data_IF_041644031285
#
_entry.id   IF_041644031285
#
_cell.length_a   1.000
_cell.length_b   1.000
_cell.length_c   1.000
_cell.angle_alpha   90.00
_cell.angle_beta   90.00
_cell.angle_gamma   90.00
#
_symmetry.space_group_name_H-M   'P 1'
#
loop_
_entity.id
_entity.type
_entity.pdbx_description
1 polymer ?
#
# COMPACT_ATOMS: atom_id res chain seq x y z
N UNK A 1 70.76 47.43 7.53
CA UNK A 1 69.38 47.20 5.90
C UNK A 1 68.10 46.53 6.08
N UNK A 2 67.40 47.04 6.04
CA UNK A 2 65.97 46.91 6.42
C UNK A 2 65.24 46.07 5.05
N UNK A 3 64.49 45.17 5.65
CA UNK A 3 63.69 43.88 4.26
C UNK A 3 62.36 43.98 4.64
N UNK A 4 62.04 44.50 3.15
CA UNK A 4 60.83 45.01 3.63
C UNK A 4 59.84 43.31 3.14
N UNK A 5 59.03 43.23 4.35
CA UNK A 5 58.12 42.10 4.37
C UNK A 5 56.88 42.67 3.82
N UNK A 6 56.24 42.36 1.97
CA UNK A 6 55.31 42.49 1.68
C UNK A 6 54.07 41.34 1.78
N UNK A 7 53.01 41.52 3.04
CA UNK A 7 52.06 40.90 2.69
C UNK A 7 50.94 40.81 2.15
N UNK A 8 50.95 40.27 1.32
CA UNK A 8 49.71 39.55 0.22
C UNK A 8 48.48 39.22 0.80
N UNK A 9 47.59 40.82 1.29
CA UNK A 9 46.10 39.79 1.69
C UNK A 9 45.67 38.87 0.68
N UNK A 10 45.20 37.76 0.58
CA UNK A 10 44.70 37.12 -0.16
C UNK A 10 43.00 37.17 0.45
N UNK A 11 42.16 37.81 -0.28
CA UNK A 11 41.01 38.38 -0.02
C UNK A 11 40.01 37.09 -0.92
N UNK A 12 39.77 36.13 0.53
CA UNK A 12 37.96 35.04 0.09
C UNK A 12 37.15 35.62 -0.03
N UNK A 13 37.15 35.93 -1.29
CA UNK A 13 35.23 36.19 -1.94
C UNK A 13 34.76 34.79 -1.41
N UNK A 14 33.51 35.13 -0.38
CA UNK A 14 32.67 34.06 -0.31
C UNK A 14 31.56 34.67 -1.12
N UNK A 15 31.57 33.90 -2.31
CA UNK A 15 30.24 33.85 -2.85
C UNK A 15 29.06 32.81 -2.41
N UNK A 16 28.45 33.82 -1.70
CA UNK A 16 27.27 33.11 -1.34
C UNK A 16 26.19 32.78 -2.48
N UNK A 17 26.05 31.15 -2.49
CA UNK A 17 25.48 30.53 -3.47
C UNK A 17 23.78 31.30 -3.49
N UNK A 18 23.19 31.92 -3.66
CA UNK A 18 21.79 32.28 -3.66
C UNK A 18 21.31 31.22 -4.42
N UNK A 19 20.76 30.48 -3.76
CA UNK A 19 19.60 29.15 -4.55
C UNK A 19 18.85 29.67 -5.44
N UNK A 20 18.28 29.89 -6.16
CA UNK A 20 17.55 30.72 -7.43
C UNK A 20 15.98 29.89 -6.73
N UNK A 21 15.16 30.63 -6.40
CA UNK A 21 13.75 30.08 -5.98
C UNK A 21 13.01 30.03 -6.95
N UNK A 22 12.64 28.69 -6.51
CA UNK A 22 11.36 27.91 -7.93
C UNK A 22 10.12 29.45 -8.04
N UNK A 23 10.38 29.63 -9.13
CA UNK A 23 9.17 30.43 -9.66
C UNK A 23 8.08 29.26 -10.47
N UNK A 24 6.92 30.08 -10.37
CA UNK A 24 5.79 29.36 -11.01
C UNK A 24 5.66 29.02 -12.80
N UNK A 25 7.12 30.36 -13.09
CA UNK A 25 7.48 30.22 -14.56
C UNK A 25 8.23 29.50 -14.81
N UNK A 26 8.67 28.34 -14.02
CA UNK A 26 9.77 27.32 -14.38
C UNK A 26 8.75 25.92 -15.16
N UNK A 27 7.68 26.14 -14.56
CA UNK A 27 7.14 24.99 -15.21
C UNK A 27 6.12 25.38 -15.77
N UNK A 28 5.84 24.03 -16.85
CA UNK A 28 5.41 24.45 -18.07
C UNK A 28 4.03 23.98 -18.01
N UNK A 29 3.09 23.96 -17.24
CA UNK A 29 1.88 23.37 -16.73
C UNK A 29 1.29 24.32 -15.49
N UNK A 30 0.60 25.22 -15.47
CA UNK A 30 -0.05 25.53 -14.60
C UNK A 30 -1.29 25.79 -14.68
N UNK A 31 -1.77 25.64 -13.20
CA UNK A 31 -3.50 25.03 -12.70
C UNK A 31 -3.77 26.08 -11.59
N UNK A 32 -5.05 27.21 -11.54
CA UNK A 32 -5.45 27.95 -10.81
C UNK A 32 -6.25 26.69 -9.65
N UNK A 33 -6.11 27.20 -8.63
CA UNK A 33 -6.58 26.76 -7.16
C UNK A 33 -7.98 26.98 -6.63
N UNK A 34 -8.92 26.94 -6.68
CA UNK A 34 -9.85 27.58 -5.59
C UNK A 34 -10.03 26.92 -4.16
N UNK A 35 -9.96 27.68 -3.08
CA UNK A 35 -9.55 26.81 -1.93
C UNK A 35 -11.02 27.25 -1.35
N UNK A 36 -11.77 26.03 -0.14
CA UNK A 36 -12.85 26.50 0.80
C UNK A 36 -12.46 25.62 1.63
N UNK A 37 -13.76 26.06 2.70
CA UNK A 37 -13.37 25.34 4.19
C UNK A 37 -12.74 26.12 4.95
N UNK A 38 -12.26 25.57 6.21
CA UNK A 38 -11.28 26.02 7.11
C UNK A 38 -9.92 25.72 6.79
N UNK A 39 -8.72 26.47 6.89
CA UNK A 39 -7.49 26.40 6.42
C UNK A 39 -6.72 26.00 7.53
N UNK A 40 -5.50 26.09 7.82
CA UNK A 40 -4.58 26.49 6.91
C UNK A 40 -3.84 25.24 5.87
N UNK A 41 -4.63 24.04 6.29
CA UNK A 41 -4.31 22.77 5.23
C UNK A 41 -5.52 22.54 4.68
N UNK A 42 -4.98 22.65 3.01
CA UNK A 42 -6.15 22.20 1.61
C UNK A 42 -5.83 20.54 1.14
N UNK A 43 -6.54 19.92 0.87
CA UNK A 43 -6.26 18.99 0.17
C UNK A 43 -7.11 19.02 -1.08
N UNK A 44 -6.54 18.39 -1.87
CA UNK A 44 -6.72 18.55 -3.41
C UNK A 44 -6.56 16.91 -3.89
N UNK A 45 -7.93 16.44 -4.39
CA UNK A 45 -7.41 15.02 -5.48
C UNK A 45 -7.18 15.61 -6.73
N UNK A 46 -5.26 15.02 -7.28
CA UNK A 46 -5.27 15.42 -8.52
C UNK A 46 -5.93 14.45 -9.47
N UNK A 47 -6.68 15.72 -10.69
CA UNK A 47 -7.01 14.99 -11.67
C UNK A 47 -5.90 14.28 -12.74
N UNK A 48 -6.59 13.22 -13.01
CA UNK A 48 -5.52 12.74 -14.37
C UNK A 48 -4.80 13.47 -15.51
N UNK A 49 -6.17 13.92 -16.21
CA UNK A 49 -5.45 15.39 -16.72
C UNK A 49 -4.12 16.25 -16.41
N UNK A 50 -4.13 16.49 -14.57
CA UNK A 50 -3.00 17.28 -14.35
C UNK A 50 -1.87 16.25 -13.92
N UNK A 51 -2.03 15.18 -13.80
CA UNK A 51 -0.78 13.89 -13.56
C UNK A 51 -0.31 13.51 -15.00
N UNK A 52 -1.11 13.94 -15.95
CA UNK A 52 -0.23 13.55 -16.94
C UNK A 52 0.18 14.52 -17.52
N UNK A 53 0.44 15.63 -17.23
CA UNK A 53 1.34 16.87 -17.23
C UNK A 53 2.75 16.99 -16.92
N UNK A 54 2.91 15.87 -15.42
CA UNK A 54 3.80 15.66 -14.64
C UNK A 54 5.05 15.74 -15.88
N UNK A 55 6.52 15.82 -15.20
CA UNK A 55 7.70 14.84 -16.13
C UNK A 55 8.24 14.18 -15.29
N UNK A 56 7.59 13.78 -14.19
CA UNK A 56 8.11 12.40 -13.28
C UNK A 56 7.34 12.06 -12.60
N UNK A 57 7.03 10.73 -12.80
CA UNK A 57 6.71 9.87 -12.58
C UNK A 57 5.58 9.64 -11.14
N UNK A 58 6.61 9.52 -10.55
CA UNK A 58 6.75 10.17 -8.58
C UNK A 58 5.77 11.57 -8.83
N UNK A 59 5.64 12.31 -9.46
CA UNK A 59 5.28 13.26 -9.70
C UNK A 59 6.04 14.21 -8.57
N UNK A 60 7.20 14.54 -8.40
CA UNK A 60 8.70 15.35 -7.65
C UNK A 60 8.62 16.48 -8.26
N UNK A 61 7.87 16.91 -9.27
CA UNK A 61 7.93 18.00 -10.21
C UNK A 61 6.96 18.95 -9.92
N UNK A 62 5.63 18.24 -9.00
CA UNK A 62 4.56 19.15 -8.46
C UNK A 62 5.17 20.29 -7.26
N UNK A 63 4.33 21.42 -7.71
CA UNK A 63 4.58 22.66 -6.53
C UNK A 63 3.33 23.35 -6.74
N UNK A 64 3.08 23.95 -5.43
CA UNK A 64 2.01 24.77 -4.94
C UNK A 64 2.56 26.11 -4.85
N UNK A 65 2.34 27.37 -5.54
CA UNK A 65 2.55 28.87 -5.25
C UNK A 65 1.46 29.64 -5.06
N UNK A 66 1.75 30.60 -4.14
CA UNK A 66 0.41 31.52 -3.41
C UNK A 66 0.82 32.59 -4.49
N UNK A 67 -0.05 33.70 -3.98
CA UNK A 67 -0.35 34.91 -5.43
C UNK A 67 0.95 35.82 -5.49
N UNK A 68 2.01 35.89 -4.67
CA UNK A 68 3.38 36.32 -4.86
C UNK A 68 4.57 35.29 -5.54
N UNK A 69 4.24 34.14 -5.68
CA UNK A 69 4.87 33.21 -5.92
C UNK A 69 5.49 32.69 -5.39
N UNK A 70 5.56 32.42 -3.91
CA UNK A 70 6.21 31.49 -3.60
C UNK A 70 5.94 30.29 -2.63
N UNK A 71 6.69 29.25 -3.14
CA UNK A 71 6.39 27.61 -3.14
C UNK A 71 6.04 27.18 -1.67
N UNK A 72 5.25 26.67 -1.43
CA UNK A 72 3.84 26.45 -0.32
C UNK A 72 4.65 25.20 -0.14
N UNK A 73 4.48 24.62 1.23
CA UNK A 73 5.07 23.21 1.91
C UNK A 73 3.79 22.52 1.63
N UNK A 74 4.12 21.82 0.56
CA UNK A 74 3.09 20.22 0.40
C UNK A 74 3.11 18.92 0.64
N UNK A 75 2.60 18.14 0.30
CA UNK A 75 2.72 16.67 0.56
C UNK A 75 1.83 15.32 -0.24
N UNK A 76 2.58 14.63 -0.88
CA UNK A 76 1.65 13.55 -1.61
C UNK A 76 1.25 12.37 -1.24
N UNK A 77 0.02 12.01 -1.12
CA UNK A 77 -0.73 10.64 -0.39
C UNK A 77 -1.03 9.89 -1.72
N UNK A 78 -0.71 8.57 -2.00
CA UNK A 78 -1.52 7.64 -2.96
C UNK A 78 -2.20 6.59 -1.88
N UNK A 79 -3.77 6.55 -1.86
CA UNK A 79 -4.16 6.03 -1.19
C UNK A 79 -3.74 4.41 -1.72
N UNK A 80 -3.93 3.94 -0.33
CA UNK A 80 -3.89 2.58 -0.40
C UNK A 80 -5.16 1.90 -0.34
N UNK A 81 -5.17 0.23 -0.08
CA UNK A 81 -6.69 -0.18 -0.56
C UNK A 81 -6.66 -0.84 1.20
N UNK A 82 -8.20 -0.07 1.87
CA UNK A 82 -8.02 0.08 3.13
C UNK A 82 -9.06 -1.51 3.87
N UNK A 83 -7.80 -2.07 4.52
CA UNK A 83 -8.36 -3.05 5.19
C UNK A 83 -9.08 -2.88 6.58
N UNK A 84 -9.79 -2.78 6.81
CA UNK A 84 -10.88 -2.62 8.03
C UNK A 84 -11.04 -3.94 8.85
N UNK A 85 -10.58 -4.40 9.59
CA UNK A 85 -10.94 -5.60 10.56
C UNK A 85 -11.87 -4.67 11.69
N UNK A 86 -13.35 -5.44 11.65
CA UNK A 86 -14.41 -5.31 12.87
C UNK A 86 -13.96 -6.36 13.66
N UNK A 87 -13.45 -6.54 14.96
CA UNK A 87 -13.86 -7.46 16.20
C UNK A 87 -15.11 -7.45 16.87
N UNK A 88 -15.73 -8.56 17.41
CA UNK A 88 -16.78 -8.35 17.88
C UNK A 88 -16.85 -9.52 19.18
N UNK A 89 -16.59 -9.31 20.26
CA UNK A 89 -16.86 -10.17 21.39
C UNK A 89 -18.28 -10.77 21.99
N UNK A 90 -18.75 -11.72 21.45
CA UNK A 90 -19.81 -12.06 21.59
C UNK A 90 -19.97 -13.00 23.03
N UNK A 91 -21.22 -13.16 24.21
CA UNK A 91 -20.95 -13.86 25.18
C UNK A 91 -22.31 -15.07 24.53
N UNK A 92 -21.07 -16.41 25.21
CA UNK A 92 -22.01 -17.83 24.26
C UNK A 92 -22.88 -18.40 25.19
N UNK A 93 -23.39 -18.98 25.14
CA UNK A 93 -23.97 -19.90 25.84
C UNK A 93 -22.91 -21.19 25.94
N UNK A 94 -23.25 -22.16 27.10
CA UNK A 94 -22.37 -23.06 27.11
C UNK A 94 -22.97 -24.41 28.10
N UNK A 95 -22.68 -26.05 27.35
CA UNK A 95 -23.44 -26.73 27.95
C UNK A 95 -22.53 -27.95 28.23
N UNK A 96 -23.03 -28.54 29.68
CA UNK A 96 -21.90 -29.39 29.88
C UNK A 96 -21.67 -30.68 29.53
N UNK A 97 -20.56 -31.54 29.15
CA UNK A 97 -20.49 -32.44 28.72
C UNK A 97 -20.17 -33.82 29.74
N UNK A 98 -20.95 -34.57 30.39
CA UNK A 98 -20.55 -35.71 31.28
C UNK A 98 -20.20 -36.82 30.45
N UNK A 99 -19.28 -37.38 30.84
CA UNK A 99 -18.89 -39.05 30.40
C UNK A 99 -18.97 -39.54 31.40
N UNK A 100 -19.01 -40.94 31.43
CA UNK A 100 -18.60 -42.61 32.36
C UNK A 100 -17.16 -42.07 32.69
N UNK A 101 -16.69 -42.49 34.11
CA UNK A 101 -15.19 -42.32 34.87
C UNK A 101 -13.94 -43.20 33.92
N UNK A 102 -14.34 -43.89 32.67
CA UNK A 102 -13.52 -44.38 31.65
C UNK A 102 -12.70 -43.57 30.81
N UNK A 103 -11.34 -43.43 30.50
CA UNK A 103 -10.27 -43.00 29.61
C UNK A 103 -11.01 -42.31 28.18
N UNK A 104 -11.85 -43.81 27.51
CA UNK A 104 -12.10 -43.79 26.61
C UNK A 104 -14.05 -43.29 25.84
N UNK A 105 -14.19 -43.09 26.69
CA UNK A 105 -16.09 -42.23 26.81
C UNK A 105 -16.11 -41.27 25.75
N UNK A 106 -16.10 -39.85 24.48
CA UNK A 106 -16.92 -39.25 23.96
C UNK A 106 -18.16 -39.11 24.28
N UNK A 107 -18.78 -37.81 24.91
CA UNK A 107 -19.89 -38.02 25.01
C UNK A 107 -20.79 -37.74 24.06
N UNK A 108 -22.01 -38.38 24.46
CA UNK A 108 -22.64 -38.69 22.73
C UNK A 108 -23.93 -36.93 23.49
N UNK A 109 -23.90 -36.08 21.95
CA UNK A 109 -24.72 -35.05 22.03
C UNK A 109 -25.95 -35.29 21.08
N UNK A 110 -27.35 -35.17 21.77
CA UNK A 110 -28.55 -35.32 20.92
C UNK A 110 -28.92 -34.21 20.97
N UNK A 111 -29.36 -33.75 19.75
CA UNK A 111 -30.53 -32.35 19.21
C UNK A 111 -31.68 -32.49 19.22
N UNK A 112 -32.55 -32.17 20.13
CA UNK A 112 -33.61 -31.85 19.89
C UNK A 112 -34.11 -30.42 19.73
N UNK A 113 -34.81 -30.36 18.17
CA UNK A 113 -34.97 -28.91 17.80
C UNK A 113 -36.75 -28.67 18.40
N UNK A 114 -37.08 -27.50 19.13
CA UNK A 114 -38.40 -27.29 19.20
C UNK A 114 -38.81 -25.85 18.60
N UNK A 115 -40.11 -25.64 18.13
CA UNK A 115 -40.95 -24.57 17.57
C UNK A 115 -40.06 -22.86 18.18
N UNK A 116 -39.74 -23.00 19.37
CA UNK A 116 -38.80 -22.47 20.58
C UNK A 116 -37.18 -21.92 20.32
N UNK A 117 -36.68 -22.89 20.06
CA UNK A 117 -35.02 -22.59 19.60
C UNK A 117 -34.67 -24.41 20.09
N UNK A 118 -33.18 -24.26 19.80
CA UNK A 118 -32.96 -25.77 19.56
C UNK A 118 -32.77 -25.83 20.90
N UNK A 119 -33.20 -26.88 21.71
CA UNK A 119 -32.41 -27.70 22.90
C UNK A 119 -31.52 -28.34 22.78
N UNK A 120 -30.09 -28.41 23.38
CA UNK A 120 -29.62 -29.64 23.27
C UNK A 120 -29.68 -30.44 24.73
N UNK A 121 -29.75 -31.87 24.78
CA UNK A 121 -29.91 -32.88 25.95
C UNK A 121 -28.85 -33.54 25.34
N UNK A 122 -28.14 -33.46 26.51
CA UNK A 122 -26.77 -34.00 26.56
C UNK A 122 -27.56 -35.86 27.06
N UNK A 123 -27.40 -36.95 26.82
CA UNK A 123 -27.89 -37.93 27.41
C UNK A 123 -27.37 -38.94 28.39
N UNK A 124 -27.07 -39.03 29.28
CA UNK A 124 -26.40 -39.14 30.33
C UNK A 124 -26.09 -40.85 29.73
N UNK A 125 -24.71 -41.55 29.61
CA UNK A 125 -24.89 -42.64 29.26
C UNK A 125 -24.80 -43.68 30.61
N UNK A 126 -24.90 -44.95 30.54
CA UNK A 126 -25.93 -46.22 31.57
C UNK A 126 -24.81 -45.84 32.94
N UNK A 127 -25.92 -45.73 33.86
CA UNK A 127 -25.07 -46.20 35.40
C UNK A 127 -23.90 -45.94 35.67
N UNK A 128 -23.28 -44.92 35.88
CA UNK A 128 -21.75 -45.35 36.71
C UNK A 128 -21.65 -43.95 37.19
N UNK A 129 -20.33 -43.06 37.54
CA UNK A 129 -20.14 -41.99 38.30
C UNK A 129 -19.76 -41.10 37.18
N UNK A 130 -20.81 -39.96 37.08
CA UNK A 130 -20.33 -39.12 35.56
C UNK A 130 -19.22 -37.94 36.04
N UNK A 131 -18.41 -37.86 35.01
CA UNK A 131 -17.50 -36.52 35.27
C UNK A 131 -17.57 -35.62 34.48
N UNK A 132 -17.23 -34.69 34.96
CA UNK A 132 -17.67 -33.08 33.67
C UNK A 132 -16.56 -33.41 33.30
N UNK A 133 -16.36 -33.95 31.34
CA UNK A 133 -15.27 -33.85 30.71
C UNK A 133 -14.78 -32.77 29.74
N UNK A 134 -15.89 -31.82 29.30
CA UNK A 134 -15.80 -30.74 28.45
C UNK A 134 -17.27 -30.22 28.74
N UNK A 135 -17.01 -29.08 27.18
CA UNK A 135 -18.28 -27.94 27.42
C UNK A 135 -18.53 -27.84 25.86
N UNK A 136 -19.86 -27.83 25.44
CA UNK A 136 -20.28 -27.60 24.09
C UNK A 136 -20.78 -26.11 24.26
N UNK A 137 -20.04 -25.11 23.50
CA UNK A 137 -20.37 -23.76 23.10
C UNK A 137 -21.17 -23.52 22.11
N UNK A 138 -22.39 -22.92 22.10
CA UNK A 138 -23.36 -22.55 20.99
C UNK A 138 -23.15 -21.21 20.65
N UNK A 139 -22.29 -20.91 19.22
CA UNK A 139 -21.59 -19.97 18.64
C UNK A 139 -22.56 -19.47 17.06
N UNK A 140 -23.45 -20.64 17.02
CA UNK A 140 -24.72 -20.53 15.96
C UNK A 140 -25.42 -19.07 15.73
N UNK A 141 -25.51 -18.04 16.50
CA UNK A 141 -25.66 -16.66 16.37
C UNK A 141 -24.39 -16.12 15.55
N UNK A 142 -23.08 -16.22 15.71
CA UNK A 142 -22.31 -15.93 15.01
C UNK A 142 -21.59 -16.17 13.64
N UNK A 143 -22.02 -15.32 12.68
CA UNK A 143 -21.78 -15.83 11.34
C UNK A 143 -19.69 -15.35 10.76
N UNK A 144 -19.36 -14.69 11.54
CA UNK A 144 -18.12 -14.07 10.97
C UNK A 144 -17.19 -15.39 11.73
N UNK A 145 -16.34 -15.16 10.93
CA UNK A 145 -14.94 -16.50 11.29
C UNK A 145 -14.50 -16.09 12.81
N UNK A 146 -14.42 -17.37 13.49
CA UNK A 146 -14.02 -17.07 14.99
C UNK A 146 -12.66 -17.40 15.48
N UNK A 147 -11.91 -16.13 16.14
CA UNK A 147 -10.82 -15.83 15.90
C UNK A 147 -9.91 -16.24 17.45
N UNK A 148 -10.77 -16.25 18.20
CA UNK A 148 -10.55 -16.08 19.51
C UNK A 148 -11.20 -16.66 20.72
N UNK A 149 -11.30 -17.36 21.67
CA UNK A 149 -11.78 -18.32 22.78
C UNK A 149 -11.40 -17.37 24.25
N UNK A 150 -12.66 -16.74 24.70
CA UNK A 150 -11.95 -16.31 25.78
C UNK A 150 -12.79 -17.18 27.05
N UNK A 151 -12.48 -18.12 27.53
CA UNK A 151 -12.79 -18.83 29.10
C UNK A 151 -12.58 -17.93 30.92
N UNK A 152 -13.55 -18.75 31.27
CA UNK A 152 -13.36 -18.03 32.53
C UNK A 152 -13.92 -18.97 33.31
N UNK A 153 -13.23 -19.47 34.82
CA UNK A 153 -14.01 -20.49 35.44
C UNK A 153 -13.69 -20.38 37.18
N UNK A 154 -14.46 -21.41 37.56
CA UNK A 154 -14.75 -21.21 39.38
C UNK A 154 -13.64 -20.90 39.87
N UNK A 155 -12.91 -20.13 40.74
CA UNK A 155 -11.36 -19.63 41.26
C UNK A 155 -10.95 -21.01 42.17
N UNK A 156 -11.55 -22.42 42.73
CA UNK A 156 -11.43 -23.11 43.13
C UNK A 156 -10.60 -23.66 42.58
N UNK A 157 -9.77 -23.92 41.12
CA UNK A 157 -8.89 -24.93 40.85
C UNK A 157 -8.04 -23.57 39.81
N UNK A 158 -7.19 -23.54 40.40
CA UNK A 158 -6.14 -22.86 39.93
C UNK A 158 -4.89 -23.90 39.37
N UNK A 159 -4.06 -23.45 38.30
CA UNK A 159 -3.27 -24.26 37.56
C UNK A 159 -3.58 -23.93 35.81
N UNK A 160 -2.65 -25.00 34.98
CA UNK A 160 -2.90 -24.88 33.93
C UNK A 160 -4.20 -26.00 33.67
N UNK A 161 -4.88 -25.65 32.70
CA UNK A 161 -6.08 -25.94 32.18
C UNK A 161 -5.89 -26.54 30.11
N UNK A 162 -5.94 -27.78 30.01
CA UNK A 162 -5.28 -27.66 28.78
C UNK A 162 -6.70 -28.61 28.15
N UNK A 163 -7.14 -28.53 26.83
CA UNK A 163 -8.37 -29.02 26.19
C UNK A 163 -8.07 -28.81 24.82
N UNK A 164 -8.89 -30.18 24.26
CA UNK A 164 -8.75 -30.17 22.44
C UNK A 164 -10.12 -29.34 22.23
N UNK A 165 -10.15 -28.09 20.68
CA UNK A 165 -10.83 -27.93 20.73
C UNK A 165 -11.30 -28.34 19.06
N UNK A 166 -12.48 -28.95 18.95
CA UNK A 166 -13.37 -29.40 17.96
C UNK A 166 -14.43 -28.55 17.37
N UNK A 167 -14.63 -28.03 16.32
CA UNK A 167 -16.09 -27.23 15.75
C UNK A 167 -16.99 -28.14 15.04
N UNK A 168 -18.18 -28.32 14.99
CA UNK A 168 -19.24 -28.49 14.39
C UNK A 168 -20.63 -27.64 13.72
N UNK A 169 -21.19 -27.90 12.78
CA UNK A 169 -21.91 -27.30 12.34
C UNK A 169 -23.53 -28.06 12.73
N UNK A 170 -23.31 -29.23 12.42
CA UNK A 170 -24.42 -30.51 12.74
C UNK A 170 -24.46 -31.45 13.89
N UNK A 171 -23.70 -31.12 14.94
CA UNK A 171 -23.25 -31.30 16.50
C UNK A 171 -23.02 -33.17 16.01
N UNK A 172 -23.11 -33.47 14.55
CA UNK A 172 -22.84 -34.59 14.41
C UNK A 172 -21.36 -35.35 13.96
N UNK A 173 -20.92 -34.50 13.10
CA UNK A 173 -19.48 -34.40 12.59
C UNK A 173 -18.27 -33.11 13.12
N UNK A 174 -17.45 -33.91 13.67
CA UNK A 174 -16.64 -32.82 14.22
C UNK A 174 -15.34 -32.86 13.70
N UNK A 175 -14.95 -31.47 13.14
CA UNK A 175 -13.48 -31.33 13.12
C UNK A 175 -12.41 -30.39 14.38
N UNK A 176 -11.44 -31.04 14.06
CA UNK A 176 -10.22 -30.67 14.80
C UNK A 176 -9.90 -29.24 14.70
N UNK A 177 -10.10 -28.27 16.06
CA UNK A 177 -9.37 -26.86 15.67
C UNK A 177 -8.24 -27.04 16.40
N UNK A 178 -7.50 -28.31 17.12
CA UNK A 178 -6.20 -28.03 17.38
C UNK A 178 -6.77 -28.06 19.33
N UNK A 179 -5.73 -27.68 19.52
CA UNK A 179 -5.67 -27.49 21.76
C UNK A 179 -5.44 -26.38 22.16
N UNK A 180 -6.15 -26.16 22.82
CA UNK A 180 -6.57 -24.88 23.96
C UNK A 180 -5.52 -25.16 25.17
N UNK A 181 -4.97 -23.68 25.91
CA UNK A 181 -4.66 -23.98 27.22
C UNK A 181 -5.39 -22.80 27.92
N UNK A 182 -5.37 -22.87 29.00
CA UNK A 182 -5.62 -21.52 30.05
C UNK A 182 -4.99 -21.72 31.30
N UNK A 183 -4.70 -20.95 32.10
CA UNK A 183 -3.90 -20.94 33.17
C UNK A 183 -4.32 -20.01 34.22
N UNK A 184 -4.43 -19.95 35.57
CA UNK A 184 -4.81 -19.20 36.53
C UNK A 184 -3.69 -19.55 37.52
N UNK A 185 -2.45 -19.15 38.38
CA UNK A 185 -1.50 -19.43 38.84
C UNK A 185 -1.70 -18.13 39.95
N UNK A 186 -1.80 -18.64 41.16
CA UNK A 186 -1.82 -17.64 42.34
C UNK A 186 -0.33 -18.29 43.16
N UNK A 187 0.31 -17.06 43.30
CA UNK A 187 1.57 -16.98 44.79
C UNK A 187 1.72 -15.48 45.38
N UNK A 188 1.06 -15.86 46.59
CA UNK A 188 0.89 -14.94 47.80
C UNK A 188 0.19 -13.88 47.17
N UNK A 189 0.33 -12.36 47.19
CA UNK A 189 -0.56 -11.33 46.73
C UNK A 189 -0.25 -11.01 45.02
N UNK A 190 0.49 -11.94 44.15
CA UNK A 190 0.65 -12.04 42.69
C UNK A 190 -0.19 -13.18 41.95
N UNK A 191 -0.58 -12.72 40.84
CA UNK A 191 -1.53 -13.66 39.70
C UNK A 191 -1.04 -13.49 38.55
N UNK A 192 -1.25 -14.44 38.04
CA UNK A 192 -0.93 -14.90 36.25
C UNK A 192 -2.32 -15.37 35.58
N UNK A 193 -2.92 -14.77 34.94
CA UNK A 193 -3.96 -15.41 34.09
C UNK A 193 -4.07 -15.46 32.58
N UNK A 194 -4.11 -16.18 32.13
CA UNK A 194 -4.32 -16.53 30.53
C UNK A 194 -6.17 -16.98 30.13
N UNK A 195 -6.52 -16.53 29.73
CA UNK A 195 -8.12 -16.85 30.38
C UNK A 195 -8.36 -17.08 28.37
N UNK A 196 -7.15 -16.40 27.38
CA UNK A 196 -7.41 -16.47 26.12
C UNK A 196 -6.65 -17.74 24.63
N UNK A 197 -7.41 -18.59 24.01
CA UNK A 197 -7.49 -19.22 23.43
C UNK A 197 -7.17 -18.71 21.55
N UNK A 198 -5.99 -18.98 20.86
CA UNK A 198 -6.48 -18.21 19.50
C UNK A 198 -7.19 -19.61 18.77
N UNK A 199 -8.07 -19.15 18.03
CA UNK A 199 -9.21 -20.06 17.11
C UNK A 199 -8.53 -20.07 15.62
N UNK A 200 -8.13 -21.11 15.11
CA UNK A 200 -8.08 -20.88 13.34
C UNK A 200 -8.97 -20.12 12.65
N UNK A 201 -9.54 -18.89 12.81
CA UNK A 201 -10.37 -18.09 12.22
C UNK A 201 -11.55 -18.60 10.88
N UNK A 202 -11.71 -19.54 11.06
CA UNK A 202 -12.98 -20.35 10.41
C UNK A 202 -14.22 -19.73 11.19
N UNK A 203 -15.48 -19.96 10.37
CA UNK A 203 -16.61 -20.28 11.34
C UNK A 203 -17.22 -21.64 11.86
N UNK A 204 -18.06 -21.91 12.86
CA UNK A 204 -18.54 -22.50 12.89
C UNK A 204 -19.62 -22.76 14.12
N UNK A 205 -21.12 -23.29 14.00
CA UNK A 205 -22.10 -23.21 14.75
C UNK A 205 -22.00 -23.55 16.30
N UNK A 206 -21.07 -24.33 16.38
CA UNK A 206 -20.95 -25.14 17.32
C UNK A 206 -19.29 -25.84 18.09
N UNK A 207 -18.70 -25.40 19.22
CA UNK A 207 -17.16 -26.03 19.80
C UNK A 207 -17.67 -26.82 20.81
N UNK A 208 -17.02 -27.83 20.58
CA UNK A 208 -16.48 -28.48 21.53
C UNK A 208 -15.31 -28.76 22.11
N UNK A 209 -15.35 -28.38 23.80
CA UNK A 209 -13.85 -28.10 24.20
C UNK A 209 -14.44 -29.50 25.15
N UNK A 210 -12.91 -30.56 25.10
CA UNK A 210 -12.79 -31.57 25.97
C UNK A 210 -11.48 -31.46 26.80
N UNK A 211 -11.18 -31.58 27.92
CA UNK A 211 -10.62 -31.13 28.47
C UNK A 211 -9.54 -32.74 28.87
N UNK A 212 -8.38 -32.53 28.69
CA UNK A 212 -7.15 -33.69 28.74
C UNK A 212 -6.83 -33.95 30.14
N UNK A 213 -7.67 -33.55 30.99
CA UNK A 213 -7.31 -33.74 32.54
C UNK A 213 -8.63 -34.89 32.94
N UNK A 214 -8.76 -35.03 34.37
CA UNK A 214 -9.82 -36.37 35.16
C UNK A 214 -10.92 -35.46 34.97
N UNK A 215 -11.15 -34.16 35.27
CA UNK A 215 -12.40 -33.32 35.29
C UNK A 215 -12.50 -32.22 34.64
N UNK A 216 -12.95 -31.97 34.41
CA UNK A 216 -13.32 -30.21 33.37
C UNK A 216 -13.95 -28.90 34.49
N UNK A 217 -13.07 -28.00 34.68
CA UNK A 217 -13.81 -27.03 35.69
C UNK A 217 -15.18 -26.63 35.22
N UNK A 218 -15.83 -26.21 36.48
CA UNK A 218 -16.84 -25.47 36.09
C UNK A 218 -16.53 -24.03 35.66
N UNK A 219 -17.26 -23.77 34.53
CA UNK A 219 -16.80 -22.24 33.55
C UNK A 219 -18.07 -21.44 34.43
N UNK A 220 -17.60 -20.03 34.48
CA UNK A 220 -18.28 -19.03 34.72
C UNK A 220 -18.05 -17.69 33.68
N UNK A 221 -17.81 -17.90 32.77
CA UNK A 221 -17.65 -17.36 31.41
C UNK A 221 -17.23 -17.72 30.20
N UNK A 222 -17.98 -18.09 29.05
CA UNK A 222 -17.37 -18.35 28.09
C UNK A 222 -17.67 -16.91 26.71
N UNK A 223 -17.13 -16.56 26.28
CA UNK A 223 -16.71 -15.25 25.29
C UNK A 223 -16.02 -15.94 23.73
N UNK A 224 -16.96 -15.35 22.68
CA UNK A 224 -15.86 -15.93 21.51
C UNK A 224 -15.74 -14.40 20.81
N UNK A 225 -14.63 -14.46 19.90
CA UNK A 225 -14.24 -12.58 19.46
C UNK A 225 -14.46 -13.67 17.98
N UNK A 226 -15.26 -12.49 17.09
CA UNK A 226 -15.35 -13.00 15.64
C UNK A 226 -14.88 -12.02 15.17
N UNK A 227 -14.02 -11.98 13.94
CA UNK A 227 -13.76 -10.90 13.07
C UNK A 227 -14.29 -10.71 11.74
N UNK A 228 -14.61 -9.58 11.05
CA UNK A 228 -15.22 -9.42 9.60
C UNK A 228 -13.89 -9.09 9.23
N UNK A 229 -13.56 -8.98 8.18
CA UNK A 229 -12.66 -8.04 7.14
C UNK A 229 -13.61 -7.40 6.29
N UNK A 230 -13.28 -6.36 5.98
CA UNK A 230 -13.83 -5.34 4.79
C UNK A 230 -12.87 -4.78 4.28
N UNK A 231 -12.53 -5.20 2.64
CA UNK A 231 -11.73 -4.44 1.70
C UNK A 231 -12.25 -3.10 1.21
N UNK A 232 -11.95 -2.16 1.79
CA UNK A 232 -11.75 -0.98 0.84
C UNK A 232 -11.08 -1.07 -0.73
N UNK A 233 -11.45 -1.51 -2.10
CA UNK A 233 -10.39 -1.77 -3.08
C UNK A 233 -9.60 -0.40 -2.84
N UNK A 234 -8.45 -0.18 -3.59
CA UNK A 234 -7.71 0.82 -3.63
C UNK A 234 -8.19 1.87 -4.82
N UNK A 235 -8.43 3.13 -4.32
CA UNK A 235 -8.95 3.90 -5.36
C UNK A 235 -8.13 4.08 -6.52
N UNK A 236 -8.79 3.94 -7.69
CA UNK A 236 -8.00 4.23 -9.12
C UNK A 236 -9.13 5.50 -9.67
N UNK A 237 -8.38 5.76 -10.36
CA UNK A 237 -8.49 7.26 -11.78
C UNK A 237 -8.34 6.85 -13.06
N UNK A 238 -9.73 6.34 -13.79
CA UNK A 238 -9.39 5.70 -14.90
C UNK A 238 -8.84 6.81 -16.00
N UNK A 239 -8.08 6.80 -17.05
CA UNK A 239 -8.25 7.43 -18.85
C UNK A 239 -8.83 7.41 -19.20
N UNK A 240 -9.41 8.08 -20.50
CA UNK A 240 -9.92 7.87 -21.62
C UNK A 240 -9.42 6.88 -21.86
N UNK A 241 -10.27 6.19 -23.38
CA UNK A 241 -9.52 5.61 -24.37
C UNK A 241 -8.63 5.55 -25.18
N UNK A 242 -8.00 5.35 -25.29
CA UNK A 242 -6.48 4.84 -25.92
C UNK A 242 -6.86 4.28 -27.24
N UNK A 243 -6.70 5.00 -28.42
CA UNK A 243 -6.54 4.11 -29.65
C UNK A 243 -5.09 3.93 -29.53
N UNK A 244 -4.78 1.97 -30.16
CA UNK A 244 -4.12 0.77 -30.32
C UNK A 244 -3.54 1.18 -31.69
N UNK A 245 -2.71 0.78 -31.83
CA UNK A 245 -1.94 0.28 -33.03
C UNK A 245 -2.26 -1.54 -33.47
N UNK A 246 -2.23 -2.28 -34.53
CA UNK A 246 -1.80 -3.47 -34.74
C UNK A 246 -0.83 -3.71 -35.18
N UNK A 247 0.52 -4.08 -34.90
CA UNK A 247 2.06 -4.64 -35.39
C UNK A 247 1.83 -5.62 -36.10
N UNK A 248 0.76 -6.60 -35.98
CA UNK A 248 0.91 -7.97 -36.67
C UNK A 248 -0.30 -8.46 -36.06
N UNK A 249 -0.75 -9.59 -36.63
CA UNK A 249 -2.03 -11.02 -36.14
C UNK A 249 -1.88 -11.13 -34.74
N UNK A 250 -2.82 -10.55 -33.85
CA UNK A 250 -2.52 -11.14 -32.38
C UNK A 250 -1.32 -10.32 -31.61
N UNK A 251 -1.25 -9.31 -32.03
CA UNK A 251 -0.26 -8.09 -31.76
C UNK A 251 -0.50 -6.66 -31.63
N UNK A 252 -0.74 -6.24 -30.29
CA UNK A 252 -0.97 -4.82 -30.62
C UNK A 252 -0.21 -4.19 -29.45
N UNK A 253 -0.48 -2.71 -29.63
CA UNK A 253 0.25 -1.76 -28.97
C UNK A 253 0.02 -0.08 -28.84
N UNK A 254 0.32 0.54 -27.35
CA UNK A 254 -0.23 1.43 -26.85
C UNK A 254 1.02 2.30 -26.78
N UNK A 255 0.60 3.45 -26.82
CA UNK A 255 1.47 4.61 -26.58
C UNK A 255 0.82 5.42 -25.22
N UNK A 256 1.68 5.14 -24.02
CA UNK A 256 0.90 5.84 -23.20
C UNK A 256 1.67 7.54 -22.92
N UNK A 257 1.11 8.57 -22.18
CA UNK A 257 1.22 9.56 -22.67
C UNK A 257 2.47 10.48 -21.61
N UNK A 258 2.88 9.38 -20.51
CA UNK A 258 4.49 9.58 -19.64
C UNK A 258 4.18 7.67 -19.11
N UNK A 259 5.66 7.86 -18.60
CA UNK A 259 5.91 6.48 -17.51
C UNK A 259 5.22 7.05 -16.72
N UNK A 260 3.90 6.84 -16.44
CA UNK A 260 2.83 6.57 -15.54
C UNK A 260 2.79 5.23 -14.91
N UNK A 261 3.11 4.90 -13.42
CA UNK A 261 2.51 3.70 -12.69
C UNK A 261 1.19 3.25 -12.99
N UNK A 262 0.91 2.54 -14.07
CA UNK A 262 -0.05 1.72 -14.31
C UNK A 262 -0.51 0.86 -13.34
N UNK A 263 -1.50 0.64 -12.82
CA UNK A 263 -2.01 -0.15 -11.18
C UNK A 263 -3.06 -1.40 -12.29
N UNK A 264 -4.05 -0.81 -13.36
CA UNK A 264 -4.54 -1.33 -14.19
C UNK A 264 -4.87 -1.35 -15.65
N UNK A 265 -5.28 -2.45 -16.16
CA UNK A 265 -5.80 -1.83 -17.52
C UNK A 265 -6.94 -2.69 -17.78
N UNK A 266 -7.71 -1.68 -18.71
CA UNK A 266 -8.89 -2.03 -19.45
C UNK A 266 -8.94 -2.16 -21.10
N UNK A 267 -9.14 -3.12 -21.46
CA UNK A 267 -9.42 -3.49 -22.93
C UNK A 267 -10.57 -3.84 -23.32
N UNK A 268 -11.16 -3.36 -24.26
CA UNK A 268 -12.32 -3.05 -24.98
C UNK A 268 -12.79 -4.31 -25.64
N UNK A 269 -13.73 -4.98 -25.17
CA UNK A 269 -14.04 -6.43 -25.70
C UNK A 269 -15.35 -6.26 -26.69
N UNK A 270 -15.29 -5.94 -27.87
CA UNK A 270 -16.58 -5.31 -28.89
C UNK A 270 -17.14 -6.25 -29.33
N UNK A 271 -16.14 -7.67 -29.41
CA UNK A 271 -17.17 -8.84 -29.99
C UNK A 271 -17.61 -9.84 -28.95
N UNK A 272 -18.91 -10.35 -28.79
CA UNK A 272 -19.51 -11.35 -27.94
C UNK A 272 -18.77 -12.39 -28.16
N UNK A 273 -18.75 -13.16 -27.30
CA UNK A 273 -18.57 -14.55 -27.02
C UNK A 273 -16.81 -14.92 -27.78
N UNK A 274 -16.17 -13.56 -27.06
CA UNK A 274 -14.81 -13.34 -27.06
C UNK A 274 -14.11 -14.61 -26.15
N UNK A 275 -12.99 -14.97 -26.20
CA UNK A 275 -12.17 -15.70 -25.24
C UNK A 275 -10.75 -15.68 -25.72
N UNK A 276 -9.89 -14.74 -24.67
CA UNK A 276 -8.55 -14.87 -25.39
C UNK A 276 -7.69 -15.01 -24.52
N UNK A 277 -6.63 -15.49 -24.73
CA UNK A 277 -5.08 -15.62 -23.71
C UNK A 277 -4.62 -14.80 -23.93
N UNK A 278 -3.96 -13.90 -23.08
CA UNK A 278 -3.12 -12.90 -23.59
C UNK A 278 -1.76 -12.67 -22.70
N UNK A 279 -0.47 -12.30 -22.97
CA UNK A 279 0.75 -11.68 -22.26
C UNK A 279 0.52 -10.30 -22.53
N UNK A 280 0.82 -9.64 -22.01
CA UNK A 280 0.97 -8.39 -21.85
C UNK A 280 2.78 -7.93 -21.07
N UNK A 281 3.43 -7.13 -22.09
CA UNK A 281 4.20 -6.91 -21.84
C UNK A 281 4.61 -5.04 -22.12
N UNK A 282 5.42 -4.30 -21.04
CA UNK A 282 5.74 -3.06 -21.17
C UNK A 282 7.36 -2.50 -21.10
N UNK A 283 7.32 -1.53 -21.30
CA UNK A 283 8.49 -0.69 -21.26
C UNK A 283 8.65 0.58 -20.60
N UNK A 284 9.37 1.20 -20.26
CA UNK A 284 9.27 2.54 -20.16
C UNK A 284 9.74 3.86 -21.10
N UNK A 285 10.55 2.80 -21.82
CA UNK A 285 10.59 4.02 -23.02
C UNK A 285 11.57 3.54 -24.25
N UNK A 286 11.72 3.42 -25.45
CA UNK A 286 11.87 2.72 -26.92
C UNK A 286 13.27 1.94 -26.66
N UNK A 287 14.22 2.92 -25.72
CA UNK A 287 16.00 2.02 -25.61
C UNK A 287 15.42 1.10 -24.86
N UNK A 288 14.78 0.43 -24.41
CA UNK A 288 14.30 -0.62 -22.92
C UNK A 288 14.03 -1.79 -23.73
N UNK A 289 13.91 -2.96 -23.08
CA UNK A 289 13.83 -3.93 -23.34
C UNK A 289 12.67 -3.97 -22.37
N UNK A 290 11.57 -5.23 -23.60
CA UNK A 290 10.53 -5.24 -23.12
C UNK A 290 10.37 -5.56 -21.82
N UNK A 291 9.45 -5.60 -21.23
CA UNK A 291 9.32 -6.83 -19.91
C UNK A 291 7.94 -7.48 -19.83
N UNK A 292 7.88 -8.64 -18.99
CA UNK A 292 6.59 -8.91 -19.21
C UNK A 292 6.21 -8.18 -17.66
N UNK A 293 4.79 -8.17 -17.66
CA UNK A 293 3.82 -7.48 -16.73
C UNK A 293 2.76 -8.49 -16.36
N UNK A 294 1.86 -9.47 -17.71
CA UNK A 294 1.12 -9.49 -16.34
C UNK A 294 0.49 -10.94 -18.03
N UNK A 295 -0.35 -11.75 -17.32
CA UNK A 295 -1.09 -12.67 -18.29
C UNK A 295 -2.24 -12.77 -17.63
N UNK A 296 -3.01 -13.10 -18.60
CA UNK A 296 -4.58 -13.61 -18.33
C UNK A 296 -4.90 -14.21 -19.51
N UNK A 297 -6.52 -14.07 -19.00
CA UNK A 297 -7.58 -14.47 -20.29
C UNK A 297 -8.92 -13.60 -20.33
N UNK A 298 -8.37 -12.29 -20.98
CA UNK A 298 -9.89 -11.33 -21.52
C UNK A 298 -10.90 -12.74 -22.16
N UNK A 299 -12.10 -12.06 -21.65
CA UNK A 299 -13.15 -13.10 -22.23
C UNK A 299 -14.37 -11.75 -22.00
N UNK A 300 -15.56 -12.02 -23.25
CA UNK A 300 -16.66 -11.64 -23.16
C UNK A 300 -17.56 -12.55 -23.32
N UNK A 301 -18.56 -12.99 -22.81
CA UNK A 301 -19.17 -14.56 -23.15
C UNK A 301 -20.31 -13.50 -22.52
N UNK A 302 -21.78 -14.05 -23.48
CA UNK A 302 -22.75 -14.07 -23.40
C UNK A 302 -23.39 -15.55 -23.06
N UNK A 303 -24.03 -15.28 -21.24
CA UNK A 303 -24.32 -16.48 -20.78
C UNK A 303 -25.81 -16.16 -20.65
N UNK A 304 -27.37 -16.96 -20.98
CA UNK A 304 -28.73 -16.22 -20.34
C UNK A 304 -29.15 -15.01 -20.68
N UNK A 305 -28.46 -14.44 -21.80
CA UNK A 305 -28.74 -13.08 -22.22
C UNK A 305 -28.42 -11.89 -21.37
N UNK A 306 -27.37 -12.48 -20.20
CA UNK A 306 -26.01 -11.68 -19.78
C UNK A 306 -25.13 -11.74 -20.39
N UNK A 307 -23.85 -10.51 -20.54
CA UNK A 307 -22.50 -10.89 -20.95
C UNK A 307 -21.74 -10.75 -19.17
N UNK A 308 -21.07 -12.17 -19.10
CA UNK A 308 -19.89 -12.45 -18.33
C UNK A 308 -18.54 -11.59 -19.08
N UNK A 309 -17.91 -10.50 -18.41
CA UNK A 309 -16.81 -9.50 -19.01
C UNK A 309 -15.94 -10.15 -17.99
N UNK A 310 -14.79 -9.98 -18.49
CA UNK A 310 -13.32 -10.44 -17.99
C UNK A 310 -12.15 -9.26 -18.63
N UNK A 311 -12.44 -8.40 -18.85
CA UNK A 311 -11.61 -7.28 -19.74
C UNK A 311 -10.47 -6.16 -19.13
N UNK A 312 -10.00 -6.55 -17.63
CA UNK A 312 -8.93 -6.14 -17.11
C UNK A 312 -7.90 -6.89 -16.44
N UNK A 313 -6.97 -6.09 -16.54
CA UNK A 313 -5.46 -6.59 -16.42
C UNK A 313 -5.04 -5.92 -15.37
N UNK A 314 -4.84 -6.60 -13.92
CA UNK A 314 -3.84 -6.16 -13.08
C UNK A 314 -2.16 -5.63 -13.37
N UNK A 315 -1.78 -4.85 -13.13
CA UNK A 315 -0.71 -4.18 -12.79
C UNK A 315 0.35 -4.46 -11.69
N UNK A 316 1.94 -4.97 -11.97
CA UNK A 316 2.35 -4.58 -10.77
C UNK A 316 2.66 -2.84 -9.91
N UNK A 317 2.05 -1.87 -10.52
CA UNK A 317 2.47 -0.27 -10.07
C UNK A 317 3.98 -0.06 -11.24
N UNK A 318 4.39 -0.49 -12.10
CA UNK A 318 5.22 -0.11 -12.39
C UNK A 318 5.21 1.15 -13.50
N UNK A 319 6.37 2.23 -13.91
CA UNK A 319 6.00 3.20 -14.86
C UNK A 319 6.49 2.56 -16.09
N UNK A 320 4.98 2.81 -16.71
CA UNK A 320 5.35 2.60 -18.55
C UNK A 320 5.12 3.35 -19.39
N UNK A 321 5.69 3.33 -20.36
CA UNK A 321 5.34 4.54 -21.73
C UNK A 321 4.48 3.81 -22.84
N UNK A 322 5.11 2.77 -22.94
CA UNK A 322 4.72 1.72 -24.01
C UNK A 322 4.12 0.56 -23.52
N UNK A 323 2.82 -0.07 -23.95
CA UNK A 323 2.29 -1.61 -23.75
C UNK A 323 2.33 -2.57 -24.67
N UNK A 324 2.50 -3.04 -24.59
CA UNK A 324 2.13 -4.55 -26.01
C UNK A 324 1.44 -5.07 -25.86
N UNK A 325 0.57 -5.89 -26.48
CA UNK A 325 -0.13 -6.86 -25.83
C UNK A 325 -0.25 -8.25 -26.99
N UNK A 326 0.67 -9.40 -26.54
CA UNK A 326 0.30 -10.23 -27.50
C UNK A 326 -0.79 -11.36 -27.36
N UNK A 327 -1.70 -11.70 -28.15
CA UNK A 327 -2.93 -12.60 -27.89
C UNK A 327 -2.84 -13.82 -28.49
N UNK A 328 -3.17 -15.02 -27.98
CA UNK A 328 -3.30 -16.58 -28.76
C UNK A 328 -4.80 -16.14 -29.49
N UNK A 329 -4.13 -16.12 -30.23
CA UNK A 329 -5.58 -16.30 -32.08
C UNK A 329 -6.43 -17.78 -31.99
N UNK A 330 -5.77 -18.60 -31.35
CA UNK A 330 -6.43 -19.81 -31.42
C UNK A 330 -7.92 -19.82 -31.20
N UNK A 331 -8.21 -19.33 -30.20
CA UNK A 331 -9.69 -18.95 -29.81
C UNK A 331 -10.40 -17.81 -30.85
N UNK A 332 -9.74 -17.26 -31.85
CA UNK A 332 -10.32 -15.84 -32.75
C UNK A 332 -10.12 -14.65 -32.20
N UNK A 333 -8.82 -14.72 -31.15
CA UNK A 333 -8.54 -13.34 -30.96
C UNK A 333 -9.71 -12.25 -30.63
N UNK A 334 -8.87 -10.88 -30.65
CA UNK A 334 -9.68 -10.14 -30.23
C UNK A 334 -10.16 -9.28 -31.29
N UNK A 335 -9.94 -9.42 -32.70
CA UNK A 335 -10.52 -8.81 -33.84
C UNK A 335 -9.61 -8.43 -35.08
N UNK A 336 -10.10 -7.56 -35.90
CA UNK A 336 -8.86 -7.21 -36.88
C UNK A 336 -8.60 -5.65 -36.15
N UNK A 337 -8.94 -5.29 -35.69
CA UNK A 337 -8.81 -3.80 -35.55
C UNK A 337 -8.62 -3.71 -34.13
N UNK A 338 -7.33 -3.01 -33.65
CA UNK A 338 -6.92 -2.65 -32.26
C UNK A 338 -7.95 -2.14 -31.43
N UNK A 339 -8.04 -3.00 -29.85
CA UNK A 339 -9.13 -2.64 -29.06
C UNK A 339 -9.00 -1.15 -28.17
N UNK A 340 -9.78 -0.48 -28.03
CA UNK A 340 -9.45 0.61 -27.10
C UNK A 340 -8.47 -0.01 -25.37
N UNK A 341 -8.11 0.53 -25.26
CA UNK A 341 -7.18 0.70 -24.07
C UNK A 341 -7.49 1.70 -23.25
N UNK A 342 -8.21 1.54 -21.49
CA UNK A 342 -8.16 2.64 -20.40
C UNK A 342 -7.08 1.97 -19.69
N UNK A 343 -6.37 2.97 -19.11
CA UNK A 343 -5.27 2.61 -18.12
C UNK A 343 -6.03 3.50 -16.54
N UNK A 344 -5.38 3.14 -15.23
CA UNK A 344 -6.10 3.09 -14.07
C UNK A 344 -4.38 3.63 -13.39
N UNK A 345 -4.51 4.37 -12.86
CA UNK A 345 -3.26 4.87 -11.77
C UNK A 345 -3.60 4.98 -10.72
N UNK A 346 -3.17 5.27 -9.27
CA UNK A 346 -3.76 5.00 -8.27
C UNK A 346 -4.21 6.81 -7.94
N UNK A 347 -5.36 6.65 -7.18
CA UNK A 347 -6.05 8.51 -6.80
C UNK A 347 -5.01 8.96 -5.97
N UNK A 348 -4.09 10.15 -6.29
CA UNK A 348 -3.28 11.17 -5.68
C UNK A 348 -4.00 12.38 -5.02
N UNK A 349 -3.67 12.05 -4.03
CA UNK A 349 -3.98 13.62 -2.98
C UNK A 349 -2.47 14.45 -2.57
N UNK A 350 -2.81 15.66 -3.08
CA UNK A 350 -2.16 16.94 -2.66
C UNK A 350 -2.73 17.47 -1.56
N UNK A 351 -1.80 17.35 -0.12
CA UNK A 351 -2.32 18.12 1.04
C UNK A 351 -1.00 19.45 0.88
N UNK A 352 -1.93 20.52 0.86
CA UNK A 352 -0.65 21.79 0.93
C UNK A 352 -0.56 22.53 2.00
N UNK A 353 0.41 23.22 2.68
CA UNK A 353 -0.13 24.75 3.77
C UNK A 353 0.13 25.68 3.15
N UNK A 354 -1.13 26.52 3.19
CA UNK A 354 -1.43 27.68 2.36
C UNK A 354 -0.91 28.58 3.32
N UNK A 355 -0.15 29.40 2.93
CA UNK A 355 0.82 30.49 3.45
C UNK A 355 0.70 31.72 2.69
N UNK A 356 0.22 32.82 3.13
CA UNK A 356 0.20 34.40 2.41
C UNK A 356 -1.42 34.19 1.45
N UNK A 357 -1.45 34.76 0.64
CA UNK A 357 -2.86 35.23 -0.01
C UNK A 357 -3.09 34.42 -1.12
N UNK A 358 -4.34 34.30 -1.38
CA UNK A 358 -4.92 33.33 -2.77
C UNK A 358 -4.69 34.51 -3.93
N UNK A 359 -4.68 34.32 -5.06
CA UNK A 359 -4.69 32.93 -5.93
C UNK A 359 -3.54 32.09 -5.62
N UNK A 360 -3.85 30.11 -5.33
CA UNK A 360 -2.70 29.71 -5.17
C UNK A 360 -3.16 29.12 -6.74
N UNK A 361 -1.73 28.22 -7.17
CA UNK A 361 -2.19 27.82 -8.25
C UNK A 361 -1.12 26.39 -8.23
N UNK A 362 -1.17 25.56 -8.71
CA UNK A 362 -0.49 24.25 -8.79
C UNK A 362 -0.02 24.47 -10.51
N UNK A 363 1.51 23.81 -10.02
CA UNK A 363 2.32 23.96 -10.92
C UNK A 363 3.39 22.86 -11.33
N UNK A 364 3.73 22.52 -12.41
CA UNK A 364 3.85 21.03 -12.68
C UNK A 364 4.69 21.06 -14.19
N UNK A 365 5.42 19.88 -14.44
CA UNK A 365 5.93 19.70 -16.17
C UNK A 365 7.33 20.34 -15.76
N UNK A 366 7.98 20.65 -15.10
CA UNK A 366 9.63 20.35 -14.82
C UNK A 366 10.45 19.47 -14.20
N UNK A 367 11.00 18.77 -15.04
CA UNK A 367 11.54 17.51 -15.25
C UNK A 367 13.25 17.51 -14.22
N UNK A 368 13.48 18.59 -14.25
CA UNK A 368 14.93 19.11 -13.83
C UNK A 368 14.90 19.45 -12.27
N UNK A 369 13.76 19.66 -11.95
CA UNK A 369 13.89 20.11 -10.31
C UNK A 369 13.43 18.65 -9.06
N UNK A 370 14.27 18.95 -8.06
CA UNK A 370 14.34 17.48 -7.40
C UNK A 370 12.65 17.58 -6.46
N UNK A 371 12.16 16.69 -5.76
CA UNK A 371 11.28 16.12 -5.37
C UNK A 371 11.06 16.98 -3.84
N UNK A 372 10.02 17.84 -3.47
CA UNK A 372 9.96 18.81 -2.34
C UNK A 372 8.83 18.10 -1.48
N UNK A 373 8.25 17.71 -1.81
CA UNK A 373 6.90 16.82 -0.95
C UNK A 373 7.48 16.18 0.15
N UNK A 374 6.67 16.47 1.41
CA UNK A 374 7.10 16.69 2.90
C UNK A 374 6.31 15.01 3.32
N UNK A 375 6.68 14.38 3.90
CA UNK A 375 5.60 13.33 4.47
C UNK A 375 4.49 13.91 5.06
N UNK A 376 2.96 13.46 5.32
CA UNK A 376 2.07 13.74 5.61
C UNK A 376 2.32 14.20 6.92
N UNK A 377 2.63 13.41 8.16
CA UNK A 377 3.51 13.56 9.15
C UNK A 377 4.12 14.58 9.72
N UNK A 378 4.93 15.21 8.73
CA UNK A 378 5.68 16.16 9.22
C UNK A 378 5.09 18.12 8.52
N UNK A 379 4.41 17.68 7.46
CA UNK A 379 3.23 18.42 7.01
C UNK A 379 1.90 18.71 8.17
N UNK A 380 1.29 18.11 8.81
CA UNK A 380 0.38 18.22 9.71
C UNK A 380 0.79 17.63 11.02
N UNK A 381 0.86 18.23 12.07
CA UNK A 381 0.92 17.88 13.32
C UNK A 381 -0.19 17.33 13.92
N UNK A 382 0.32 15.54 14.64
CA UNK A 382 -0.79 14.88 14.99
C UNK A 382 -1.50 14.22 13.44
N UNK A 383 -0.89 14.09 12.96
CA UNK A 383 -1.99 13.32 11.73
C UNK A 383 -2.34 11.76 11.94
N UNK A 384 -3.42 12.15 11.13
CA UNK A 384 -4.22 10.82 11.47
C UNK A 384 -5.32 11.08 10.20
N UNK A 385 -5.74 9.98 9.93
CA UNK A 385 -6.48 9.56 8.76
C UNK A 385 -8.48 10.20 8.84
N UNK A 386 -8.89 10.38 10.18
CA UNK A 386 -9.83 10.93 10.47
C UNK A 386 -9.46 12.57 10.39
N UNK A 387 -8.25 13.06 11.06
CA UNK A 387 -7.95 14.38 10.61
C UNK A 387 -7.83 15.15 8.97
N UNK A 388 -7.33 13.95 8.21
CA UNK A 388 -6.98 14.20 6.47
C UNK A 388 -8.42 14.55 6.34
N UNK A 389 -9.76 13.75 6.50
CA UNK A 389 -11.13 14.28 6.11
C UNK A 389 -11.45 15.50 6.48
N UNK A 390 -11.38 16.18 7.66
CA UNK A 390 -11.86 17.61 8.03
C UNK A 390 -11.26 18.59 7.85
N UNK A 391 -9.84 18.50 6.49
CA UNK A 391 -9.29 19.50 6.04
C UNK A 391 -9.40 20.47 4.57
N UNK A 392 -9.71 21.83 4.45
CA UNK A 392 -9.79 22.74 3.59
C UNK A 392 -9.70 21.48 2.36
N UNK A 393 -11.03 22.17 1.65
CA UNK A 393 -10.94 21.57 -0.22
C UNK A 393 -10.05 22.59 -0.98
N UNK A 394 -9.90 21.84 -2.06
CA UNK A 394 -8.91 22.56 -2.62
C UNK A 394 -9.19 21.92 -3.99
N UNK A 395 -9.92 22.72 -4.90
CA UNK A 395 -10.26 22.37 -6.56
C UNK A 395 -9.41 23.13 -7.86
N UNK A 396 -9.47 22.37 -8.72
CA UNK A 396 -8.76 22.87 -9.93
C UNK A 396 -10.18 23.91 -10.68
N UNK A 397 -9.68 25.20 -10.82
CA UNK A 397 -10.57 25.81 -11.35
C UNK A 397 -10.18 26.19 -12.81
N UNK A 398 -10.78 25.71 -13.75
CA UNK A 398 -10.33 26.28 -15.05
C UNK A 398 -9.49 25.08 -16.26
N UNK A 399 -9.33 25.80 -17.02
CA UNK A 399 -8.34 24.67 -18.06
C UNK A 399 -7.15 24.46 -17.81
N UNK A 400 -5.99 23.87 -17.67
CA UNK A 400 -4.56 23.81 -17.43
C UNK A 400 -4.48 24.81 -18.19
N UNK A 401 -3.24 26.06 -17.91
CA UNK A 401 -2.69 26.80 -18.95
C UNK A 401 -1.44 25.78 -19.20
N UNK A 402 -1.53 25.24 -20.29
CA UNK A 402 -0.14 25.25 -21.02
C UNK A 402 0.32 26.16 -21.29
N UNK A 403 1.47 26.63 -20.92
CA UNK A 403 2.74 27.24 -21.40
C UNK A 403 3.02 26.95 -22.22
N UNK A 404 3.13 26.92 -23.64
CA UNK A 404 4.47 26.56 -24.46
C UNK A 404 5.49 27.47 -23.49
N UNK A 405 6.76 26.11 -23.25
CA UNK A 405 7.89 26.32 -22.41
C UNK A 405 8.47 26.73 -23.74
N UNK A 406 8.82 28.57 -23.42
CA UNK A 406 9.72 28.79 -24.27
C UNK A 406 10.93 27.99 -24.09
N UNK A 407 11.85 27.33 -24.81
CA UNK A 407 12.44 26.48 -24.61
C UNK A 407 13.75 27.02 -23.72
N UNK A 408 14.11 26.76 -22.63
CA UNK A 408 15.27 27.64 -21.83
C UNK A 408 16.04 26.93 -22.74
N UNK A 409 16.91 27.15 -23.43
CA UNK A 409 17.95 26.34 -24.32
C UNK A 409 18.45 25.86 -23.31
N UNK A 410 18.88 24.41 -23.92
CA UNK A 410 19.55 23.27 -23.28
C UNK A 410 20.88 24.41 -22.96
N UNK A 411 21.24 24.31 -21.28
CA UNK A 411 22.63 24.84 -20.97
C UNK A 411 23.27 24.04 -21.75
N UNK A 412 23.99 25.49 -22.66
CA UNK A 412 24.89 24.86 -23.90
C UNK A 412 25.79 24.34 -22.94
N UNK A 413 26.50 23.32 -23.09
CA UNK A 413 27.70 22.29 -22.91
C UNK A 413 28.75 23.44 -22.03
N UNK A 414 28.62 24.42 -21.94
CA UNK A 414 29.49 25.47 -21.57
C UNK A 414 30.58 24.73 -20.65
N UNK A 415 31.53 24.74 -21.12
CA UNK A 415 32.41 24.59 -20.79
C UNK A 415 33.12 24.44 -19.10
N UNK A 416 33.33 23.55 -18.45
CA UNK A 416 33.05 23.70 -17.06
C UNK A 416 34.28 24.34 -16.57
N UNK A 417 34.73 25.80 -16.57
CA UNK A 417 35.62 26.61 -16.34
C UNK A 417 36.23 26.35 -14.62
N UNK A 418 35.48 26.01 -13.95
CA UNK A 418 35.74 25.15 -12.89
C UNK A 418 36.79 24.29 -12.88
N UNK A 419 35.54 22.98 -14.18
CA UNK A 419 36.95 21.70 -13.54
C UNK A 419 38.33 22.55 -15.17
N UNK A 420 38.42 23.21 -15.89
CA UNK A 420 38.98 23.54 -16.67
C UNK A 420 40.27 24.06 -15.47
N UNK A 421 40.07 25.04 -14.74
CA UNK A 421 40.57 25.99 -13.50
C UNK A 421 41.16 24.86 -12.69
N UNK A 422 40.26 23.39 -12.40
CA UNK A 422 41.11 22.68 -11.30
C UNK A 422 42.21 21.66 -11.85
N UNK A 423 41.92 21.55 -13.33
CA UNK A 423 43.00 20.44 -14.75
C UNK A 423 44.51 21.77 -14.34
N UNK A 424 44.02 23.11 -14.49
CA UNK A 424 45.35 24.08 -14.55
C UNK A 424 45.91 23.78 -13.16
N UNK A 425 45.48 24.36 -12.02
CA UNK A 425 46.28 23.96 -10.60
C UNK A 425 46.78 22.90 -10.48
N UNK A 426 46.12 21.55 -10.85
CA UNK A 426 46.74 20.49 -10.84
C UNK A 426 48.18 20.55 -11.34
N UNK A 427 47.79 20.70 -12.66
CA UNK A 427 49.11 20.85 -13.97
C UNK A 427 50.25 21.47 -13.19
N UNK A 428 49.85 22.83 -12.98
CA UNK A 428 50.90 23.78 -12.23
C UNK A 428 51.37 23.31 -11.14
N UNK A 429 50.82 22.19 -10.20
CA UNK A 429 51.45 22.08 -8.83
C UNK A 429 52.48 20.97 -9.88
N UNK A 430 52.29 19.86 -10.64
CA UNK A 430 52.77 18.61 -11.20
C UNK A 430 54.19 19.60 -11.62
N UNK A 431 53.98 20.08 -12.32
CA UNK A 431 55.12 21.22 -12.78
C UNK A 431 56.10 22.15 -11.84
N UNK A 432 55.25 22.40 -10.78
CA UNK A 432 56.12 22.89 -9.38
C UNK A 432 57.00 22.21 -8.67
N UNK A 433 56.46 20.77 -8.52
CA UNK A 433 57.25 19.59 -7.79
C UNK A 433 57.74 19.36 -9.24
N UNK A 434 58.30 18.69 -10.22
CA UNK A 434 59.17 18.27 -11.14
C UNK A 434 60.35 19.12 -11.53
N UNK A 435 60.06 20.60 -11.16
CA UNK A 435 60.94 21.60 -10.87
C UNK A 435 61.69 21.27 -10.07
N UNK A 436 61.27 21.62 -8.88
CA UNK A 436 62.22 21.02 -7.36
C UNK A 436 62.66 19.64 -7.60
N UNK A 437 62.47 19.16 -7.89
CA UNK A 437 62.25 17.64 -7.75
C UNK A 437 64.15 17.95 -8.88
N UNK A 438 64.26 18.25 -10.42
CA UNK A 438 64.78 18.67 -11.26
C UNK A 438 66.28 19.58 -10.68
N UNK A 439 65.82 20.73 -9.59
CA UNK A 439 66.84 21.30 -9.17
C UNK A 439 67.53 20.59 -8.03
N UNK A 440 66.71 19.65 -7.54
CA UNK A 440 67.14 18.49 -6.47
C UNK A 440 68.47 17.68 -7.29
N UNK A 441 68.31 17.56 -8.33
CA UNK A 441 68.74 16.01 -9.21
C UNK A 441 70.43 17.08 -9.71
N UNK A 442 70.12 18.56 -10.09
CA UNK A 442 71.50 19.23 -10.41
C UNK A 442 72.01 19.90 -9.37
N UNK A 443 71.89 19.75 -7.63
CA UNK A 443 72.95 20.26 -6.69
C UNK A 443 74.27 19.84 -6.49
N UNK A 444 75.14 20.50 -6.92
CA UNK A 444 76.43 20.10 -7.29
C UNK A 444 77.28 19.23 -5.66
N UNK A 445 77.41 18.27 -5.86
CA UNK A 445 78.00 17.62 -4.52
C UNK A 445 79.29 18.27 -4.14
N UNK A 446 78.97 18.68 -2.75
CA UNK A 446 79.98 19.22 -2.01
C UNK A 446 81.54 18.64 -1.77
N UNK A 447 82.32 18.97 -2.76
CA UNK A 447 83.67 18.23 -2.46
C UNK A 447 83.87 18.30 -0.57
N UNK A 448 84.84 17.09 -0.14
CA UNK A 448 84.92 16.89 1.01
C UNK A 448 86.04 18.07 1.61
#
# INVERSE_FOLDING_TARGET
MIGKLSVIAVGVCMTSSVWAQETPADFTTQVPLAVSGNGPWYRLELPLSVQLSARQADLGDVRVFNAAGEPQAYALSRQSAQRTESRTVTDVKWFPLYAADTRESVPDVVMKSTAEGTLLEVRPSRAGKQVLRGWVLDASAIKAPLQQLSLDWSREQDGFQRFSIEASDDLQHWASWGDGQVARLSFADERVEQHEVSLPGQSARYLRLLWQGQVAPTLTSAKLVSATSSSLPMPLVWSQPLSGARLKAGEYSWQLPTGLHVERLRIELKQPNTLAPVTLAGRRDANQAWQPLSTGVLYRLTQNGQDVVQDELQLPGVAVGELKLQVDERGGGLGVEAPALRFAVRATQLVFLARGEPPFTLALGNGGVKAANLPLSTLIPDYSAERLKTLGQATVTGDAVVKSATVAASPEVGTDWKKLGLWAVLLLGVAALGAMAYSLLRAPAAKP
#
